data_IF_565720385586
#
_entry.id   IF_565720385586
#
_cell.length_a   1.000
_cell.length_b   1.000
_cell.length_c   1.000
_cell.angle_alpha   90.00
_cell.angle_beta   90.00
_cell.angle_gamma   90.00
#
_symmetry.space_group_name_H-M   'P 1'
#
loop_
_entity.id
_entity.type
_entity.pdbx_description
1 polymer ?
#
# COMPACT_ATOMS: atom_id res chain seq x y z
N UNK A 1 26.01 17.65 -7.17
CA UNK A 1 25.58 17.44 -5.35
C UNK A 1 25.32 18.44 -4.21
N UNK A 2 26.95 19.14 -3.60
CA UNK A 2 27.03 19.32 -2.29
C UNK A 2 26.07 20.92 -2.71
N UNK A 3 26.02 21.31 -3.74
CA UNK A 3 25.14 22.81 -3.97
C UNK A 3 23.43 22.74 -4.05
N UNK A 4 23.00 21.21 -4.61
CA UNK A 4 21.67 20.76 -4.24
C UNK A 4 21.51 20.85 -2.82
N UNK A 5 22.59 20.15 -2.25
CA UNK A 5 22.36 19.82 -0.61
C UNK A 5 21.93 21.30 -0.04
N UNK A 6 22.46 22.17 -0.26
CA UNK A 6 23.11 23.40 1.04
C UNK A 6 21.91 24.67 0.26
N UNK A 7 21.66 24.12 -1.17
CA UNK A 7 20.15 24.62 -1.74
C UNK A 7 18.60 24.33 -1.04
N UNK A 8 18.66 22.64 -0.76
CA UNK A 8 17.49 22.68 -0.31
C UNK A 8 17.49 22.45 0.88
N UNK A 9 18.54 22.66 1.73
CA UNK A 9 18.63 22.79 3.17
C UNK A 9 18.08 25.03 3.42
N UNK A 10 18.76 25.69 2.57
CA UNK A 10 18.68 26.94 2.76
C UNK A 10 16.85 27.16 2.34
N UNK A 11 16.48 26.68 1.49
CA UNK A 11 14.98 26.81 0.66
C UNK A 11 14.07 25.98 1.91
N UNK A 12 14.41 24.49 2.52
CA UNK A 12 13.43 24.36 3.39
C UNK A 12 13.07 25.36 4.50
N UNK A 13 14.26 25.51 4.97
CA UNK A 13 14.12 26.64 6.32
C UNK A 13 13.94 27.91 5.90
N UNK A 14 14.03 28.79 4.75
CA UNK A 14 13.31 29.22 4.25
C UNK A 14 12.06 29.73 4.23
N UNK A 15 11.22 28.16 3.68
CA UNK A 15 10.03 28.67 3.63
C UNK A 15 9.14 28.00 4.69
N UNK A 16 9.41 26.95 5.49
CA UNK A 16 9.18 26.64 6.86
C UNK A 16 9.14 28.29 7.70
N UNK A 17 10.31 29.24 8.12
CA UNK A 17 10.17 30.28 8.74
C UNK A 17 8.98 31.37 8.15
N UNK A 18 8.74 31.51 6.60
CA UNK A 18 7.84 31.98 5.81
C UNK A 18 6.44 31.32 6.05
N UNK A 19 6.13 30.04 6.24
CA UNK A 19 5.07 29.46 6.61
C UNK A 19 4.68 29.76 7.57
N UNK A 20 5.16 29.50 8.75
CA UNK A 20 5.07 30.07 10.50
C UNK A 20 4.80 31.23 10.30
N UNK A 21 5.58 32.10 9.75
CA UNK A 21 4.91 33.74 10.07
C UNK A 21 3.56 33.75 9.22
N UNK A 22 3.32 33.02 8.51
CA UNK A 22 1.59 33.14 7.56
C UNK A 22 1.01 32.59 8.36
N UNK A 23 1.29 31.54 9.38
CA UNK A 23 0.59 30.98 9.54
C UNK A 23 -0.35 31.91 11.17
N UNK A 24 0.86 31.94 11.62
CA UNK A 24 0.72 32.73 13.42
C UNK A 24 -0.36 34.25 12.67
N UNK A 25 0.10 34.82 12.06
CA UNK A 25 -0.18 36.02 11.18
C UNK A 25 -2.04 35.76 10.67
N UNK A 26 -2.13 34.78 9.45
CA UNK A 26 -3.60 34.86 9.63
C UNK A 26 -4.73 33.71 10.34
N UNK A 27 -3.53 32.83 11.07
CA UNK A 27 -4.79 31.56 11.77
C UNK A 27 -4.05 31.26 12.77
N UNK A 28 -3.67 32.16 13.91
CA UNK A 28 -2.78 31.86 15.20
C UNK A 28 -3.85 30.94 16.29
N UNK A 29 -4.85 30.20 15.51
CA UNK A 29 -5.25 29.43 16.87
C UNK A 29 -5.35 27.45 15.94
N UNK A 30 -4.68 27.74 15.18
CA UNK A 30 -4.25 26.33 13.83
C UNK A 30 -3.12 26.30 13.85
N UNK A 31 -2.14 25.18 13.91
CA UNK A 31 -0.70 25.57 13.49
C UNK A 31 -0.45 24.52 12.49
N UNK A 32 -1.55 24.72 10.99
CA UNK A 32 -1.21 24.12 10.17
C UNK A 32 0.00 24.23 8.91
N UNK A 33 0.79 25.24 9.67
CA UNK A 33 2.34 24.87 8.72
C UNK A 33 2.92 23.87 9.38
N UNK A 34 3.06 23.01 10.25
CA UNK A 34 3.48 21.72 10.42
C UNK A 34 3.16 20.75 9.82
N UNK A 35 2.04 20.71 8.96
CA UNK A 35 2.25 19.69 7.61
C UNK A 35 3.29 19.75 6.44
N UNK A 36 3.32 21.09 5.79
CA UNK A 36 4.34 21.01 5.01
C UNK A 36 5.40 20.97 5.88
N UNK A 37 5.88 21.81 6.94
CA UNK A 37 6.79 21.54 7.49
C UNK A 37 8.12 19.96 7.30
N UNK A 38 7.02 19.00 8.25
CA UNK A 38 7.61 17.80 7.41
C UNK A 38 8.03 17.08 6.26
N UNK A 39 7.27 17.60 5.27
CA UNK A 39 7.89 17.88 3.61
C UNK A 39 8.96 18.26 3.41
N UNK A 40 9.18 19.24 3.74
CA UNK A 40 10.26 20.31 4.15
C UNK A 40 11.10 19.96 3.91
N UNK A 41 10.83 19.25 5.46
CA UNK A 41 12.39 18.61 6.39
C UNK A 41 12.57 17.18 5.36
N UNK A 42 11.88 16.35 4.97
CA UNK A 42 12.32 15.41 4.32
C UNK A 42 12.66 15.51 3.10
N UNK A 43 12.90 16.55 2.48
CA UNK A 43 13.38 16.73 1.17
C UNK A 43 14.59 16.68 0.99
N UNK A 44 15.39 17.75 2.45
CA UNK A 44 17.14 17.40 2.46
C UNK A 44 17.69 16.43 2.68
N UNK A 45 17.11 16.12 3.63
CA UNK A 45 17.14 14.27 3.92
C UNK A 45 17.11 13.34 3.12
N UNK A 46 16.25 13.40 1.84
CA UNK A 46 16.07 12.51 0.79
C UNK A 46 17.36 12.99 0.28
N UNK A 47 17.56 14.03 -0.39
CA UNK A 47 19.11 14.30 -1.03
C UNK A 47 20.27 14.10 -0.44
N UNK A 48 20.19 14.20 0.63
CA UNK A 48 21.49 13.89 1.47
C UNK A 48 21.98 12.34 1.16
N UNK A 49 20.77 11.46 1.61
CA UNK A 49 20.72 9.94 1.45
C UNK A 49 21.01 9.04 0.12
N UNK A 50 20.21 10.28 -0.41
CA UNK A 50 20.63 9.78 -2.03
C UNK A 50 21.94 9.60 -2.02
N UNK A 51 22.67 11.07 -1.75
CA UNK A 51 24.01 11.16 -2.55
C UNK A 51 24.70 10.23 -2.09
N UNK A 52 24.87 9.99 -0.82
CA UNK A 52 25.68 8.87 0.04
C UNK A 52 25.09 7.43 0.13
N UNK A 53 24.04 7.21 -1.01
CA UNK A 53 23.67 5.71 -1.30
C UNK A 53 22.63 5.11 -0.22
N UNK A 54 22.50 6.34 0.67
CA UNK A 54 22.02 4.84 1.79
C UNK A 54 20.61 4.96 2.12
N UNK A 55 20.28 4.18 1.07
CA UNK A 55 18.70 3.89 0.83
C UNK A 55 17.80 3.32 2.18
N UNK A 56 18.74 1.98 2.63
CA UNK A 56 17.92 1.47 3.69
C UNK A 56 17.99 2.25 5.10
N UNK A 57 19.07 3.47 4.82
CA UNK A 57 18.74 3.89 6.53
C UNK A 57 17.69 5.53 6.45
N UNK A 58 17.73 5.56 5.10
CA UNK A 58 16.47 6.31 4.88
C UNK A 58 14.84 6.17 5.10
N UNK A 59 14.95 4.79 4.88
CA UNK A 59 13.33 4.37 5.19
C UNK A 59 13.44 4.40 6.52
N UNK A 60 14.47 3.96 7.33
CA UNK A 60 14.04 4.13 8.63
C UNK A 60 13.78 5.57 8.69
N UNK A 61 14.62 6.62 8.70
CA UNK A 61 14.33 8.27 9.13
C UNK A 61 13.13 8.60 8.47
N UNK A 62 12.67 8.24 7.34
CA UNK A 62 11.80 8.80 7.00
C UNK A 62 10.27 8.11 7.48
N UNK A 63 10.26 6.70 7.90
CA UNK A 63 9.23 5.62 9.01
C UNK A 63 8.99 6.47 10.04
N UNK A 64 10.04 6.74 10.52
CA UNK A 64 10.53 6.91 11.92
C UNK A 64 9.55 8.70 12.38
N UNK A 65 9.70 9.58 11.18
CA UNK A 65 9.43 10.85 11.15
C UNK A 65 7.89 10.80 10.96
N UNK A 66 7.66 10.12 9.92
CA UNK A 66 6.36 9.77 9.97
C UNK A 66 5.30 9.47 10.91
N UNK A 67 5.91 8.11 11.54
CA UNK A 67 5.21 7.83 12.86
C UNK A 67 5.35 8.58 13.69
N UNK A 68 6.56 9.41 14.43
CA UNK A 68 5.82 10.44 15.55
C UNK A 68 5.08 11.69 15.10
N UNK A 69 5.16 11.99 13.54
CA UNK A 69 4.16 13.18 13.33
C UNK A 69 2.83 12.87 13.10
N UNK A 70 2.64 11.24 13.12
CA UNK A 70 1.14 11.09 12.99
C UNK A 70 0.94 10.61 14.81
N UNK A 71 1.57 9.71 15.38
CA UNK A 71 1.41 9.98 17.06
C UNK A 71 1.27 11.41 17.37
N UNK A 72 2.19 12.66 17.62
CA UNK A 72 1.77 13.86 17.84
C UNK A 72 0.25 14.89 17.29
N UNK A 73 -0.14 14.21 15.92
CA UNK A 73 -1.52 14.70 15.03
C UNK A 73 -2.70 13.69 16.24
N UNK A 74 -2.25 12.41 16.34
CA UNK A 74 -3.73 11.79 17.18
C UNK A 74 -3.68 12.21 18.59
N UNK A 75 -2.59 12.71 19.14
CA UNK A 75 -2.65 12.83 20.56
C UNK A 75 -3.59 14.69 20.49
N UNK A 76 -2.76 15.58 19.80
CA UNK A 76 -3.35 17.00 19.38
C UNK A 76 -4.91 16.51 19.22
N UNK A 77 -5.27 15.90 18.20
CA UNK A 77 -6.93 16.65 17.57
C UNK A 77 -7.56 15.09 17.98
N UNK A 78 -7.31 13.74 18.31
CA UNK A 78 -8.31 12.89 18.82
C UNK A 78 -7.69 11.77 19.20
N UNK A 79 -7.28 12.30 20.70
CA UNK A 79 -6.26 11.39 21.83
C UNK A 79 -7.17 10.08 22.42
N UNK A 80 -8.65 10.60 22.09
CA UNK A 80 -9.79 9.22 22.71
C UNK A 80 -9.63 8.28 21.67
N UNK A 81 -8.90 8.52 20.02
CA UNK A 81 -9.34 7.27 19.36
C UNK A 81 -7.86 7.17 18.77
N UNK A 82 -6.89 6.32 19.23
CA UNK A 82 -5.56 6.04 18.50
C UNK A 82 -5.37 5.42 17.07
N UNK A 83 -5.97 6.50 16.24
CA UNK A 83 -5.94 6.38 14.68
C UNK A 83 -4.42 5.91 14.04
N UNK A 84 -3.36 6.33 14.97
CA UNK A 84 -2.13 5.92 14.34
C UNK A 84 -1.65 4.72 14.08
N UNK A 85 -2.18 4.26 14.55
CA UNK A 85 -2.59 2.23 14.82
C UNK A 85 -2.30 2.30 13.68
N UNK A 86 -3.22 2.85 12.49
CA UNK A 86 -3.86 1.82 11.60
C UNK A 86 -2.42 2.12 10.23
N UNK A 87 -1.92 3.23 10.52
CA UNK A 87 -0.65 3.90 9.34
C UNK A 87 0.91 2.82 10.17
N UNK A 88 0.97 3.10 11.23
CA UNK A 88 2.44 2.48 11.80
C UNK A 88 2.65 1.85 10.63
N UNK A 89 1.69 0.35 10.95
CA UNK A 89 2.37 -1.13 10.71
C UNK A 89 2.87 -1.13 9.08
N UNK A 90 1.93 -0.25 7.98
CA UNK A 90 3.03 -0.56 6.50
C UNK A 90 3.74 0.31 6.69
N UNK A 91 4.13 1.65 7.53
CA UNK A 91 5.31 2.14 7.39
C UNK A 91 6.24 1.69 7.77
N UNK A 92 6.08 0.71 9.05
CA UNK A 92 7.49 -0.06 9.31
C UNK A 92 7.07 -1.14 8.31
N UNK A 93 6.38 -1.76 7.94
CA UNK A 93 6.55 -3.08 6.76
C UNK A 93 7.77 -2.25 5.52
N UNK A 94 7.51 -1.36 5.20
CA UNK A 94 8.33 -0.79 4.00
C UNK A 94 9.79 -0.69 4.56
N UNK A 95 9.97 -0.07 5.59
CA UNK A 95 11.90 -0.43 6.53
C UNK A 95 11.67 -1.92 6.50
N UNK A 96 10.92 -2.71 6.66
CA UNK A 96 11.61 -4.13 7.17
C UNK A 96 11.95 -4.30 5.40
N UNK A 97 11.20 -4.50 4.15
CA UNK A 97 11.50 -4.50 3.23
C UNK A 97 12.32 -4.22 2.45
N UNK A 98 12.18 -3.08 2.87
CA UNK A 98 13.74 -2.52 1.93
C UNK A 98 15.26 -2.92 2.72
N UNK A 99 15.17 -3.65 4.07
CA UNK A 99 16.29 -3.80 4.56
C UNK A 99 16.46 -5.71 3.91
N UNK A 100 14.97 -6.39 3.69
CA UNK A 100 15.06 -7.94 3.18
C UNK A 100 15.83 -7.79 1.23
N UNK A 101 15.80 -6.00 1.05
CA UNK A 101 16.13 -6.25 -0.69
C UNK A 101 15.38 -7.25 -1.71
N UNK A 102 16.47 -7.64 -2.40
CA UNK A 102 15.87 -9.11 -3.38
C UNK A 102 15.30 -10.01 -2.36
N UNK A 103 15.65 -10.67 -1.36
CA UNK A 103 14.81 -11.62 -0.31
C UNK A 103 13.17 -11.13 -0.29
N UNK A 104 12.89 -10.03 -0.22
CA UNK A 104 11.75 -9.28 -0.22
C UNK A 104 10.44 -10.22 -1.47
N UNK A 105 11.35 -10.30 -2.36
CA UNK A 105 10.54 -10.97 -3.72
C UNK A 105 10.46 -12.49 -3.33
N UNK A 106 10.96 -13.25 -2.53
CA UNK A 106 10.23 -14.42 -2.48
C UNK A 106 8.73 -14.58 -1.61
N UNK A 107 8.14 -15.80 -1.97
CA UNK A 107 7.18 -16.48 -1.90
C UNK A 107 6.99 -16.56 -0.50
N UNK A 108 8.06 -16.85 0.14
CA UNK A 108 8.00 -17.33 1.75
C UNK A 108 8.15 -16.04 2.41
N UNK A 109 8.42 -14.76 1.76
CA UNK A 109 8.55 -13.16 2.76
C UNK A 109 7.08 -13.05 2.22
N UNK A 110 6.64 -13.04 1.17
CA UNK A 110 5.11 -12.51 1.04
C UNK A 110 4.56 -13.58 1.67
N UNK A 111 4.03 -14.58 2.14
CA UNK A 111 3.35 -15.31 2.67
C UNK A 111 3.66 -14.88 4.16
N UNK A 112 4.37 -14.42 5.17
CA UNK A 112 4.89 -13.92 6.30
C UNK A 112 4.50 -12.82 6.20
N UNK A 113 4.59 -11.65 5.08
CA UNK A 113 3.74 -10.76 5.49
C UNK A 113 2.49 -10.56 5.36
N UNK A 114 2.10 -11.13 4.27
CA UNK A 114 0.85 -11.36 4.19
C UNK A 114 -0.22 -11.93 5.10
N UNK A 115 0.08 -12.81 6.09
CA UNK A 115 0.10 -13.23 7.49
C UNK A 115 0.09 -12.34 7.87
N UNK A 116 0.60 -11.93 8.50
CA UNK A 116 1.43 -10.84 9.88
C UNK A 116 0.48 -9.16 9.47
N UNK A 117 0.37 -9.36 8.17
CA UNK A 117 -0.43 -8.06 7.79
C UNK A 117 -1.70 -8.44 8.18
N UNK A 118 -2.79 -9.44 7.99
CA UNK A 118 -3.82 -10.13 8.08
C UNK A 118 -4.60 -10.38 9.39
N UNK A 119 -3.61 -10.58 10.65
CA UNK A 119 -3.20 -10.70 11.77
C UNK A 119 -3.18 -9.09 12.86
N UNK A 120 -1.99 -8.29 11.92
CA UNK A 120 -2.21 -6.87 12.85
C UNK A 120 -3.44 -6.33 12.65
N UNK A 121 -4.16 -6.12 11.80
CA UNK A 121 -5.07 -5.76 10.77
C UNK A 121 -6.68 -6.28 11.74
N UNK A 122 -6.69 -7.73 11.62
CA UNK A 122 -8.04 -8.29 12.43
C UNK A 122 -7.52 -8.01 14.08
N UNK A 123 -6.62 -7.68 14.26
CA UNK A 123 -6.38 -7.62 16.02
C UNK A 123 -7.21 -6.19 16.07
N UNK A 124 -6.51 -5.00 15.18
CA UNK A 124 -6.91 -3.95 15.09
C UNK A 124 -8.21 -3.62 15.05
N UNK A 125 -8.80 -4.40 14.26
CA UNK A 125 -10.18 -4.06 14.35
C UNK A 125 -11.28 -4.63 15.32
N UNK A 126 -10.85 -5.46 15.91
CA UNK A 126 -11.57 -6.13 17.27
C UNK A 126 -11.05 -5.59 17.83
N UNK A 127 -10.28 -4.68 18.24
CA UNK A 127 -9.52 -3.90 19.75
C UNK A 127 -10.21 -2.08 19.47
N UNK A 128 -10.37 -1.88 18.24
CA UNK A 128 -10.02 -0.35 18.26
C UNK A 128 -12.24 -0.10 17.36
N UNK A 129 -12.06 -1.18 16.77
CA UNK A 129 -13.75 -1.31 15.67
C UNK A 129 -14.48 -2.36 15.61
N UNK A 130 -15.11 -2.99 16.55
CA UNK A 130 -15.67 -4.37 16.55
C UNK A 130 -16.72 -3.95 15.53
N UNK A 131 -17.33 -2.82 15.47
CA UNK A 131 -18.87 -3.35 14.80
C UNK A 131 -19.00 -3.37 13.49
N UNK A 132 -17.60 -3.01 12.67
CA UNK A 132 -17.36 -3.78 11.95
C UNK A 132 -16.37 -4.23 11.25
N UNK A 133 -16.76 -5.39 10.19
CA UNK A 133 -15.05 -6.45 10.65
C UNK A 133 -14.50 -5.29 8.99
N UNK A 134 -13.53 -4.56 9.12
CA UNK A 134 -12.98 -3.77 8.22
C UNK A 134 -11.94 -4.37 7.69
N UNK A 135 -11.45 -5.62 8.83
CA UNK A 135 -10.26 -6.10 8.72
C UNK A 135 -10.06 -7.02 7.03
N UNK A 136 -11.33 -7.27 6.25
CA UNK A 136 -11.70 -8.16 5.15
C UNK A 136 -10.59 -7.36 4.50
N UNK A 137 -11.18 -5.89 4.30
CA UNK A 137 -10.58 -5.04 3.33
C UNK A 137 -8.97 -5.22 2.62
N UNK A 138 -8.11 -4.77 3.99
CA UNK A 138 -6.67 -5.00 3.86
C UNK A 138 -6.23 -6.98 3.62
N UNK A 139 -7.19 -7.60 4.37
CA UNK A 139 -6.75 -8.80 3.96
C UNK A 139 -6.58 -9.40 2.62
N UNK A 140 -8.01 -8.86 2.19
CA UNK A 140 -8.44 -8.97 0.49
C UNK A 140 -6.99 -8.42 -0.70
N UNK A 141 -6.33 -7.46 0.08
CA UNK A 141 -5.69 -6.81 -0.65
C UNK A 141 -3.99 -7.12 -0.67
N UNK A 142 -3.71 -7.59 0.18
CA UNK A 142 -2.62 -8.35 1.21
C UNK A 142 -2.50 -10.00 0.65
N UNK A 143 -3.83 -10.38 0.24
CA UNK A 143 -3.66 -11.83 -0.89
C UNK A 143 -3.02 -11.79 -2.03
N UNK A 144 -3.06 -10.66 -1.95
CA UNK A 144 -3.10 -10.72 -3.98
C UNK A 144 -1.27 -10.45 -4.27
N UNK A 145 -0.64 -10.20 -3.00
CA UNK A 145 0.92 -10.08 -2.93
C UNK A 145 1.41 -11.70 -2.91
N UNK A 146 0.99 -12.78 -2.49
CA UNK A 146 1.81 -14.42 -2.47
C UNK A 146 0.98 -14.65 -3.69
N UNK A 147 -0.27 -13.89 -4.12
CA UNK A 147 -0.69 -14.93 -5.13
C UNK A 147 -0.14 -14.51 -6.68
N UNK A 148 -0.14 -13.40 -6.91
CA UNK A 148 0.73 -12.85 -7.85
C UNK A 148 2.41 -13.31 -8.29
N UNK A 149 2.82 -13.04 -6.47
CA UNK A 149 4.62 -14.00 -6.89
C UNK A 149 4.39 -15.40 -7.27
N UNK A 150 3.86 -16.26 -6.40
CA UNK A 150 3.52 -17.58 -7.27
C UNK A 150 2.99 -18.28 -8.84
N UNK A 151 2.10 -17.04 -9.22
CA UNK A 151 2.15 -16.97 -10.84
C UNK A 151 2.93 -16.76 -11.63
N UNK A 152 3.02 -16.09 -11.17
CA UNK A 152 4.40 -14.99 -11.63
C UNK A 152 5.88 -15.88 -11.89
N UNK A 153 6.04 -16.37 -10.69
CA UNK A 153 7.45 -17.30 -10.76
C UNK A 153 7.31 -18.89 -11.88
N UNK A 154 6.08 -19.17 -11.67
CA UNK A 154 5.66 -20.06 -12.82
C UNK A 154 4.85 -20.02 -13.93
N UNK A 155 4.90 -18.72 -14.37
CA UNK A 155 4.52 -18.70 -15.82
C UNK A 155 2.93 -18.80 -16.00
N UNK A 156 1.93 -18.86 -14.98
CA UNK A 156 0.96 -19.66 -15.24
C UNK A 156 -0.17 -18.37 -15.60
N UNK A 157 -0.06 -17.88 -16.22
CA UNK A 157 -1.11 -16.64 -16.44
C UNK A 157 -2.90 -17.00 -16.75
N UNK A 158 -2.91 -18.01 -17.09
CA UNK A 158 -4.44 -18.10 -16.93
C UNK A 158 -4.95 -18.90 -15.59
N UNK A 159 -4.08 -19.60 -14.99
CA UNK A 159 -4.51 -20.35 -14.11
C UNK A 159 -4.86 -18.46 -12.62
N UNK A 160 -3.88 -18.06 -13.10
CA UNK A 160 -3.83 -16.52 -12.41
C UNK A 160 -5.28 -15.80 -12.66
N UNK A 161 -5.36 -15.93 -13.81
CA UNK A 161 -7.16 -14.92 -13.71
C UNK A 161 -8.01 -16.13 -13.51
N UNK A 162 -7.72 -17.37 -13.18
CA UNK A 162 -8.95 -18.12 -12.54
C UNK A 162 -8.61 -17.64 -11.20
N UNK A 163 -7.77 -18.21 -10.28
CA UNK A 163 -7.59 -18.18 -8.75
C UNK A 163 -7.29 -16.06 -8.30
N UNK A 164 -7.69 -15.47 -9.31
CA UNK A 164 -7.76 -14.08 -8.79
C UNK A 164 -9.14 -13.66 -8.76
N UNK A 165 -9.86 -14.46 -9.99
CA UNK A 165 -11.66 -14.31 -10.46
C UNK A 165 -11.95 -15.02 -8.75
N UNK A 166 -11.59 -16.09 -8.22
CA UNK A 166 -12.35 -16.33 -7.22
C UNK A 166 -11.60 -16.04 -6.11
N UNK A 167 -10.64 -15.50 -5.88
CA UNK A 167 -10.58 -14.36 -4.85
C UNK A 167 -10.94 -13.01 -4.79
N UNK A 168 -11.67 -12.39 -5.73
CA UNK A 168 -12.53 -11.38 -6.08
C UNK A 168 -13.90 -11.50 -5.67
N UNK A 169 -14.02 -12.90 -5.92
CA UNK A 169 -15.68 -13.43 -5.82
C UNK A 169 -15.80 -13.55 -4.27
N UNK A 170 -14.94 -14.15 -3.58
CA UNK A 170 -14.90 -14.53 -2.69
C UNK A 170 -15.24 -13.38 -1.45
N UNK A 171 -14.09 -12.46 -1.87
CA UNK A 171 -14.11 -11.20 -1.13
C UNK A 171 -15.55 -10.21 -1.59
N UNK A 172 -16.08 -10.19 -2.80
CA UNK A 172 -17.42 -9.35 -2.79
C UNK A 172 -18.66 -10.28 -2.25
N UNK A 173 -18.74 -11.52 -1.86
CA UNK A 173 -19.87 -12.24 -1.00
C UNK A 173 -19.46 -11.99 0.12
N UNK A 174 -18.09 -11.99 0.40
CA UNK A 174 -17.83 -11.78 1.72
C UNK A 174 -18.84 -9.83 2.35
N UNK A 175 -18.03 -9.22 1.67
CA UNK A 175 -18.67 -7.89 1.93
C UNK A 175 -20.37 -7.55 1.80
N UNK A 176 -20.85 -8.74 0.77
CA UNK A 176 -22.07 -8.09 0.37
C UNK A 176 -23.10 -8.73 1.82
N UNK A 177 -22.55 -10.03 2.21
CA UNK A 177 -23.17 -10.63 3.77
C UNK A 177 -23.23 -9.67 4.33
N UNK A 178 -21.98 -9.25 4.67
CA UNK A 178 -21.43 -8.42 5.93
C UNK A 178 -22.48 -6.90 5.77
N UNK A 179 -22.27 -5.98 4.41
CA UNK A 179 -22.60 -4.93 4.44
C UNK A 179 -23.72 -4.66 4.33
N UNK A 180 -24.59 -5.59 3.12
CA UNK A 180 -25.89 -5.85 2.88
C UNK A 180 -26.78 -6.81 2.56
N UNK A 181 -27.35 -7.53 3.51
CA UNK A 181 -27.52 -8.70 3.52
C UNK A 181 -28.73 -9.14 2.57
N UNK A 182 -29.76 -7.99 2.70
CA UNK A 182 -30.79 -7.67 2.29
C UNK A 182 -30.86 -7.28 0.38
N UNK A 183 -29.63 -7.35 0.00
CA UNK A 183 -29.57 -7.24 -1.45
C UNK A 183 -28.31 -7.79 -2.03
N UNK A 184 -28.72 -9.02 -2.84
CA UNK A 184 -27.87 -9.54 -3.34
C UNK A 184 -26.79 -8.88 -4.55
N UNK A 185 -26.23 -8.11 -4.32
CA UNK A 185 -24.98 -7.37 -5.21
C UNK A 185 -23.91 -7.84 -5.40
N UNK A 186 -23.60 -8.40 -4.81
CA UNK A 186 -22.04 -9.26 -5.58
C UNK A 186 -22.02 -9.81 -6.45
N UNK A 187 -23.27 -10.27 -7.39
CA UNK A 187 -23.57 -10.74 -8.40
C UNK A 187 -22.95 -9.92 -9.51
N UNK A 188 -23.01 -8.74 -9.96
CA UNK A 188 -22.19 -7.87 -10.66
C UNK A 188 -20.91 -7.86 -11.03
N UNK A 189 -19.82 -7.27 -9.52
CA UNK A 189 -18.48 -7.28 -9.62
C UNK A 189 -18.39 -8.85 -10.33
N UNK A 190 -18.96 -9.98 -9.59
CA UNK A 190 -18.45 -11.43 -9.93
C UNK A 190 -18.38 -11.37 -10.99
N UNK A 191 -19.57 -11.15 -12.18
CA UNK A 191 -20.03 -11.19 -13.51
C UNK A 191 -19.09 -10.34 -14.36
N UNK A 192 -18.14 -9.36 -13.47
CA UNK A 192 -17.24 -8.66 -14.81
C UNK A 192 -16.29 -9.42 -14.51
N UNK A 193 -15.94 -10.12 -13.35
CA UNK A 193 -14.91 -10.65 -13.34
C UNK A 193 -14.59 -12.07 -13.92
N UNK A 194 -15.45 -12.56 -14.14
CA UNK A 194 -15.33 -13.69 -14.90
C UNK A 194 -14.72 -13.72 -16.81
N UNK A 195 -15.15 -12.72 -17.06
CA UNK A 195 -14.59 -11.85 -18.13
C UNK A 195 -12.74 -12.86 -18.22
N UNK A 196 -12.42 -12.25 -17.46
CA UNK A 196 -11.22 -12.40 -17.30
C UNK A 196 -10.12 -13.56 -17.33
N UNK A 197 -11.05 -14.69 -17.39
CA UNK A 197 -10.07 -15.80 -17.14
C UNK A 197 -10.97 -16.43 -19.04
N UNK A 198 -12.02 -15.88 -19.00
CA UNK A 198 -12.65 -16.00 -20.20
C UNK A 198 -11.73 -15.65 -21.59
N UNK A 199 -11.11 -14.31 -21.07
CA UNK A 199 -10.36 -13.40 -22.56
C UNK A 199 -9.57 -14.24 -22.66
N UNK A 200 -8.69 -14.29 -21.31
CA UNK A 200 -7.21 -15.54 -20.95
C UNK A 200 -7.47 -16.72 -21.94
N UNK A 201 -8.72 -17.22 -21.79
CA UNK A 201 -9.07 -18.46 -22.28
C UNK A 201 -8.76 -18.45 -23.93
N UNK A 202 -9.68 -17.80 -24.31
CA UNK A 202 -9.61 -17.25 -25.79
C UNK A 202 -7.95 -17.10 -26.30
N UNK A 203 -7.50 -15.68 -25.87
CA UNK A 203 -6.33 -15.65 -26.36
C UNK A 203 -5.25 -16.60 -26.27
N UNK A 204 -5.21 -17.66 -25.22
CA UNK A 204 -4.36 -18.68 -25.45
C UNK A 204 -4.70 -19.43 -26.71
N UNK A 205 -5.61 -19.84 -26.76
CA UNK A 205 -6.46 -21.08 -27.67
C UNK A 205 -6.10 -20.20 -29.12
N UNK A 206 -6.78 -19.01 -29.13
CA UNK A 206 -7.20 -18.51 -30.64
C UNK A 206 -5.28 -18.18 -30.89
N UNK A 207 -4.57 -18.16 -29.99
CA UNK A 207 -3.02 -17.80 -30.80
C UNK A 207 -2.35 -19.48 -31.14
N UNK A 208 -2.98 -20.00 -30.53
CA UNK A 208 -2.43 -21.80 -30.53
C UNK A 208 -2.72 -21.94 -32.31
N UNK A 209 -4.27 -22.20 -32.31
CA UNK A 209 -4.85 -22.37 -33.52
C UNK A 209 -4.27 -21.46 -34.97
N UNK A 210 -3.98 -20.52 -34.58
CA UNK A 210 -3.52 -19.75 -35.77
C UNK A 210 -1.85 -20.07 -36.01
N UNK A 211 -1.09 -20.43 -35.20
CA UNK A 211 -0.05 -21.20 -34.89
C UNK A 211 0.48 -22.51 -35.38
N UNK A 212 -0.55 -23.29 -35.27
CA UNK A 212 -0.48 -24.48 -36.15
C UNK A 212 -1.21 -24.30 -37.68
N UNK A 213 -2.43 -23.65 -37.27
CA UNK A 213 -2.87 -23.26 -39.10
C UNK A 213 -1.29 -22.45 -40.18
N UNK A 214 -0.68 -21.62 -39.71
CA UNK A 214 0.67 -21.23 -40.56
C UNK A 214 1.47 -22.48 -40.50
N UNK A 215 1.92 -23.21 -39.14
CA UNK A 215 2.52 -24.25 -40.05
C UNK A 215 2.67 -25.51 -40.55
N UNK A 216 1.05 -25.78 -40.77
CA UNK A 216 0.48 -26.10 -41.87
C UNK A 216 0.26 -25.62 -43.12
N UNK A 217 0.36 -24.85 -43.98
CA UNK A 217 0.70 -23.83 -45.01
C UNK A 217 2.24 -23.48 -45.03
N UNK A 218 3.24 -24.01 -44.22
CA UNK A 218 4.57 -24.07 -45.33
C UNK A 218 5.24 -25.17 -45.33
#
# INVERSE_FOLDING_TARGET
MKNFINFSLAGSIMTMIFLGIVNFTTSPQTMWFIYPCLLLLLWPITIICMYKKMYKQYSIICSTMIIVFLIIENYIYTPDHPWFIYAIYPIVWWSILMYLDEKGKTLKIALIGCASTIIYYALVNIILSPQYPWAIYPAFLVIWWPLALYHAQRKTFVAFSVTATLLISIFFIIVNIVSSPGVIWAIYPIFVTLWWPLSMYFYVYKRRMYQATFAKRM
#
